data_IF_103376951087
#
_entry.id   IF_103376951087
#
_cell.length_a   1.000
_cell.length_b   1.000
_cell.length_c   1.000
_cell.angle_alpha   90.00
_cell.angle_beta   90.00
_cell.angle_gamma   90.00
#
_symmetry.space_group_name_H-M   'P 1'
#
loop_
_entity.id
_entity.type
_entity.pdbx_description
1 polymer ?
#
# COMPACT_ATOMS: atom_id res chain seq x y z
N UNK A 1 -2.25 -12.51 1.45
CA UNK A 1 -2.81 -11.34 0.28
C UNK A 1 -1.52 -10.12 0.00
N UNK A 2 -1.30 -9.96 -1.17
CA UNK A 2 -0.33 -9.19 -1.72
C UNK A 2 -0.83 -7.38 -1.76
N UNK A 3 0.06 -6.85 -0.78
CA UNK A 3 -0.01 -5.21 -0.38
C UNK A 3 0.08 -4.81 -1.66
N UNK A 4 -1.26 -3.31 -1.88
CA UNK A 4 -0.68 -2.23 -3.35
C UNK A 4 0.84 -2.31 -3.47
N UNK A 5 1.43 -1.53 -2.51
CA UNK A 5 2.84 -1.61 -2.41
C UNK A 5 4.27 -2.56 -2.75
N UNK A 6 3.50 -3.64 -2.67
CA UNK A 6 4.49 -4.91 -3.30
C UNK A 6 4.48 -5.47 -4.36
N UNK A 7 3.65 -4.66 -5.42
CA UNK A 7 4.01 -4.89 -6.87
C UNK A 7 5.10 -4.14 -7.50
N UNK A 8 5.14 -4.76 -8.61
CA UNK A 8 6.55 -3.97 -9.70
C UNK A 8 6.05 -3.05 -9.92
N UNK A 9 6.19 -1.80 -9.92
CA UNK A 9 5.80 -1.16 -11.16
C UNK A 9 6.64 -0.51 -12.29
N UNK A 10 7.41 -1.34 -12.43
CA UNK A 10 8.23 -1.41 -13.82
C UNK A 10 7.73 -2.46 -14.44
N UNK A 11 7.40 -3.47 -14.14
CA UNK A 11 6.44 -4.14 -14.67
C UNK A 11 4.78 -3.79 -15.47
N UNK A 12 5.11 -3.83 -16.26
CA UNK A 12 3.56 -3.49 -17.15
C UNK A 12 2.32 -4.76 -16.91
N UNK A 13 3.00 -6.10 -16.81
CA UNK A 13 1.93 -7.02 -16.03
C UNK A 13 1.85 -6.86 -14.41
N UNK A 14 2.33 -7.11 -13.49
CA UNK A 14 2.15 -6.14 -11.98
C UNK A 14 1.48 -5.13 -12.14
N UNK A 15 1.96 -3.82 -12.84
CA UNK A 15 1.09 -2.77 -12.99
C UNK A 15 -0.35 -2.71 -13.20
N UNK A 16 -0.57 -3.71 -14.40
CA UNK A 16 -2.02 -4.10 -14.67
C UNK A 16 -2.68 -4.82 -13.80
N UNK A 17 -2.04 -5.74 -13.27
CA UNK A 17 -2.39 -6.74 -11.77
C UNK A 17 -2.92 -5.97 -10.62
N UNK A 18 -2.14 -5.22 -10.28
CA UNK A 18 -2.43 -3.99 -9.39
C UNK A 18 -3.40 -3.30 -9.55
N UNK A 19 -3.68 -2.73 -10.61
CA UNK A 19 -4.97 -1.54 -11.12
C UNK A 19 -6.38 -2.20 -10.73
N UNK A 20 -6.37 -3.72 -11.52
CA UNK A 20 -7.09 -4.76 -11.06
C UNK A 20 -7.84 -4.83 -9.60
N UNK A 21 -6.45 -5.44 -8.90
CA UNK A 21 -7.08 -5.82 -7.40
C UNK A 21 -7.06 -4.25 -6.43
N UNK A 22 -6.66 -3.35 -6.98
CA UNK A 22 -6.86 -2.00 -6.30
C UNK A 22 -7.16 -0.60 -7.07
N UNK A 23 -8.33 -0.91 -7.87
CA UNK A 23 -8.32 0.45 -8.56
C UNK A 23 -9.05 1.60 -8.40
N UNK A 24 -9.49 1.84 -6.80
CA UNK A 24 -9.63 2.88 -6.37
C UNK A 24 -8.28 3.99 -5.67
N UNK A 25 -7.58 2.84 -5.35
CA UNK A 25 -6.07 3.47 -4.97
C UNK A 25 -4.78 3.69 -5.86
N UNK A 26 -5.16 2.56 -6.97
CA UNK A 26 -4.20 3.07 -7.80
C UNK A 26 -5.05 3.94 -8.31
N UNK A 27 -5.86 5.05 -8.91
CA UNK A 27 -6.61 5.94 -9.40
C UNK A 27 -6.31 7.04 -8.23
N UNK A 28 -6.39 6.95 -7.03
CA UNK A 28 -5.92 8.11 -6.66
C UNK A 28 -4.27 8.28 -6.32
N UNK A 29 -3.73 7.28 -5.95
CA UNK A 29 -2.23 7.73 -6.77
C UNK A 29 -1.53 8.39 -8.30
N UNK A 30 -2.63 8.00 -8.87
CA UNK A 30 -2.70 8.43 -10.50
C UNK A 30 -3.22 10.31 -10.17
N UNK A 31 -4.03 10.30 -9.64
CA UNK A 31 -4.43 12.09 -8.96
C UNK A 31 -3.05 12.65 -8.33
N UNK A 32 -2.66 12.16 -7.06
CA UNK A 32 -1.71 12.58 -6.54
C UNK A 32 -0.40 13.16 -7.22
N UNK A 33 0.07 12.03 -8.18
CA UNK A 33 1.03 12.20 -9.15
C UNK A 33 0.74 13.38 -9.99
N UNK A 34 0.13 13.92 -10.36
CA UNK A 34 -0.97 15.08 -11.34
C UNK A 34 -0.65 16.48 -10.39
N UNK A 35 -1.15 16.26 -9.10
CA UNK A 35 -1.38 17.29 -8.28
C UNK A 35 -0.15 17.85 -7.65
N UNK A 36 0.76 17.01 -7.22
CA UNK A 36 2.58 16.52 -6.31
C UNK A 36 3.09 16.89 -7.62
N UNK A 37 4.28 17.71 -6.58
CA UNK A 37 5.58 17.35 -7.75
C UNK A 37 6.07 16.10 -7.26
N UNK A 38 7.26 15.40 -8.10
CA UNK A 38 7.80 13.91 -8.05
C UNK A 38 8.35 13.90 -6.67
N UNK A 39 9.04 14.84 -6.09
CA UNK A 39 9.90 14.76 -4.92
C UNK A 39 8.90 14.58 -4.07
N UNK A 40 8.09 15.21 -4.18
CA UNK A 40 6.80 15.35 -2.97
C UNK A 40 5.90 13.81 -2.65
N UNK A 41 5.52 13.35 -4.05
CA UNK A 41 4.87 12.49 -4.47
C UNK A 41 6.05 11.25 -4.17
N UNK A 42 7.31 11.51 -4.37
CA UNK A 42 8.23 10.27 -3.92
C UNK A 42 7.92 9.82 -2.19
N UNK A 43 8.59 11.48 -1.50
CA UNK A 43 8.17 10.88 0.21
C UNK A 43 6.96 10.58 0.41
N UNK A 44 5.78 10.59 -0.32
CA UNK A 44 4.36 10.42 0.09
C UNK A 44 4.42 9.13 0.22
N UNK A 45 4.80 8.43 -1.27
CA UNK A 45 4.70 6.93 -1.51
C UNK A 45 5.67 6.22 -0.51
N UNK A 46 6.74 6.68 -0.11
CA UNK A 46 7.80 5.54 0.97
C UNK A 46 6.71 5.92 2.25
N UNK A 47 6.78 6.86 2.50
CA UNK A 47 6.04 7.04 3.98
C UNK A 47 5.11 6.11 3.91
N UNK A 48 4.04 6.17 3.21
CA UNK A 48 2.60 5.07 3.25
C UNK A 48 3.23 3.98 2.45
N UNK A 49 3.82 3.38 1.89
CA UNK A 49 4.71 1.95 2.03
C UNK A 49 5.25 1.38 3.49
N UNK A 50 6.09 2.39 4.27
CA UNK A 50 6.45 1.76 5.30
C UNK A 50 5.86 1.56 6.15
N UNK A 51 4.05 2.73 6.38
CA UNK A 51 3.30 2.37 7.10
C UNK A 51 2.47 1.01 6.98
N UNK A 52 1.73 0.36 6.23
CA UNK A 52 1.69 -0.31 5.13
C UNK A 52 2.20 -1.88 5.31
N UNK A 53 3.38 -1.70 5.73
CA UNK A 53 4.10 -2.49 5.78
C UNK A 53 4.36 -2.90 7.20
N UNK A 54 4.44 -1.78 8.52
CA UNK A 54 4.07 -1.68 9.90
C UNK A 54 2.78 -2.35 9.93
N UNK A 55 1.84 -2.03 9.41
CA UNK A 55 0.15 -2.23 9.84
C UNK A 55 0.18 -4.14 9.54
N UNK A 56 0.77 -4.62 8.46
CA UNK A 56 0.75 -5.99 7.96
C UNK A 56 1.59 -7.11 9.23
N UNK A 57 2.48 -6.47 10.02
CA UNK A 57 3.47 -7.33 10.95
C UNK A 57 2.21 -7.35 12.38
N UNK A 58 1.63 -6.34 12.45
CA UNK A 58 1.00 -6.04 13.76
C UNK A 58 0.06 -7.45 14.01
N UNK A 59 -0.97 -7.22 12.38
CA UNK A 59 -2.01 -7.77 12.66
C UNK A 59 -2.03 -9.82 12.66
N UNK A 60 -0.24 -10.19 12.64
CA UNK A 60 -0.12 -11.27 12.71
C UNK A 60 0.32 -12.01 14.03
N UNK A 61 -0.61 -11.61 14.98
CA UNK A 61 -0.43 -12.20 16.43
C UNK A 61 -1.83 -12.18 17.11
N UNK A 62 -2.60 -13.01 16.83
CA UNK A 62 -3.86 -13.39 17.17
C UNK A 62 -3.76 -14.24 19.26
N UNK A 63 -3.25 -13.31 20.06
CA UNK A 63 -3.60 -13.82 21.16
C UNK A 63 -4.33 -12.94 22.13
N UNK A 64 -6.03 -12.95 21.40
CA UNK A 64 -6.96 -12.61 22.35
C UNK A 64 -7.10 -13.82 23.15
N UNK A 65 -5.94 -13.52 24.25
CA UNK A 65 -6.68 -14.21 25.60
C UNK A 65 -7.91 -13.20 25.81
N UNK A 66 -8.77 -13.28 26.10
CA UNK A 66 -10.08 -13.07 26.85
C UNK A 66 -9.72 -13.31 28.46
N UNK A 67 -8.89 -11.97 28.97
CA UNK A 67 -9.13 -12.33 31.23
C UNK A 67 -10.41 -12.43 30.94
N UNK A 68 -11.13 -13.95 31.75
CA UNK A 68 -12.36 -14.22 32.30
C UNK A 68 -11.83 -14.20 33.76
N UNK A 69 -12.21 -12.73 34.15
CA UNK A 69 -12.69 -12.82 35.72
C UNK A 69 -12.81 -14.32 36.37
#
# INVERSE_FOLDING_TARGET
MKSFYDFNTDSPQERQERNKLYPQLASFHIALREELSEDEYQQFYKAEKEISQRQMHQTQNPTHKWISA
#
